data_IF_345050099263
#
_entry.id   IF_345050099263
#
_cell.length_a   1.000
_cell.length_b   1.000
_cell.length_c   1.000
_cell.angle_alpha   90.00
_cell.angle_beta   90.00
_cell.angle_gamma   90.00
#
_symmetry.space_group_name_H-M   'P 1'
#
loop_
_entity.id
_entity.type
_entity.pdbx_description
1 polymer ?
#
# COMPACT_ATOMS: atom_id res chain seq x y z
N UNK A 1 0.41 -9.42 1.05
CA UNK A 1 -0.46 -9.70 2.35
C UNK A 1 -0.25 -8.31 2.44
N UNK A 2 -1.63 -7.81 3.51
CA UNK A 2 -1.83 -6.60 4.34
C UNK A 2 -1.19 -6.57 5.37
N UNK A 3 -0.28 -5.55 5.85
CA UNK A 3 0.28 -5.33 7.48
C UNK A 3 -0.78 -4.72 8.37
N UNK A 4 -1.69 -5.29 8.63
CA UNK A 4 -2.87 -4.70 9.61
C UNK A 4 -3.04 -5.41 10.80
N UNK A 5 -3.25 -4.47 11.91
CA UNK A 5 -3.44 -5.49 13.41
C UNK A 5 -4.03 -6.04 13.65
N UNK A 6 -5.16 -6.40 12.69
CA UNK A 6 -6.31 -7.40 13.11
C UNK A 6 -5.96 -8.32 11.95
N UNK A 7 -5.40 -8.22 11.26
CA UNK A 7 -4.78 -10.29 10.69
C UNK A 7 -3.33 -10.75 11.24
N UNK A 8 -3.06 -11.31 10.74
CA UNK A 8 -1.94 -12.74 11.54
C UNK A 8 -0.85 -11.52 10.91
N UNK A 9 0.29 -11.56 11.18
CA UNK A 9 1.75 -11.16 11.28
C UNK A 9 2.00 -11.46 9.74
N UNK A 10 2.04 -10.29 9.03
CA UNK A 10 2.70 -10.26 7.67
C UNK A 10 3.66 -10.92 7.82
N UNK A 11 4.89 -10.75 8.45
CA UNK A 11 6.10 -11.31 7.89
C UNK A 11 6.55 -12.52 8.86
N UNK A 12 5.71 -13.27 9.25
CA UNK A 12 5.91 -14.61 9.81
C UNK A 12 5.16 -14.80 9.06
N UNK A 13 3.98 -14.91 7.98
CA UNK A 13 3.24 -15.40 7.31
C UNK A 13 3.51 -15.88 6.23
N UNK A 14 4.63 -14.38 5.53
CA UNK A 14 5.55 -14.53 4.35
C UNK A 14 6.50 -15.68 4.46
N UNK A 15 7.18 -15.74 5.56
CA UNK A 15 8.01 -16.19 5.70
C UNK A 15 8.28 -17.92 5.49
N UNK A 16 6.56 -18.27 6.25
CA UNK A 16 5.96 -19.63 5.99
C UNK A 16 5.76 -19.55 4.32
N UNK A 17 5.39 -18.84 3.98
CA UNK A 17 4.80 -18.76 2.17
C UNK A 17 6.29 -18.85 1.37
N UNK A 18 7.14 -18.37 1.61
CA UNK A 18 8.58 -18.30 1.46
C UNK A 18 9.01 -20.15 1.65
N UNK A 19 9.11 -21.07 2.49
CA UNK A 19 9.16 -21.90 2.28
C UNK A 19 7.80 -23.23 1.56
N UNK A 20 7.27 -22.61 1.58
CA UNK A 20 5.66 -23.24 1.13
C UNK A 20 5.71 -23.63 -0.51
N UNK A 21 6.80 -22.51 -1.04
CA UNK A 21 6.02 -21.97 -2.75
C UNK A 21 7.47 -21.58 -3.26
N UNK A 22 7.38 -21.73 -4.54
CA UNK A 22 8.45 -21.93 -5.62
C UNK A 22 8.26 -20.94 -6.51
N UNK A 23 7.19 -20.72 -7.03
CA UNK A 23 6.93 -19.39 -8.27
C UNK A 23 6.62 -18.21 -7.75
N UNK A 24 5.75 -17.94 -7.17
CA UNK A 24 5.12 -16.67 -6.95
C UNK A 24 5.77 -15.64 -6.01
N UNK A 25 5.82 -14.44 -6.33
CA UNK A 25 6.36 -13.25 -5.50
C UNK A 25 5.57 -13.19 -4.67
N UNK A 26 6.44 -12.51 -3.03
CA UNK A 26 5.70 -12.80 -1.84
C UNK A 26 6.02 -11.16 -1.50
N UNK A 27 5.06 -10.40 -1.30
CA UNK A 27 5.22 -9.07 -0.52
C UNK A 27 4.06 -8.76 0.06
N UNK A 28 4.69 -7.72 0.84
CA UNK A 28 3.53 -6.77 1.49
C UNK A 28 2.79 -5.98 0.74
N UNK A 29 1.26 -5.66 1.24
CA UNK A 29 0.65 -5.17 0.54
C UNK A 29 -0.62 -4.01 1.32
N UNK A 30 -0.07 -3.22 1.97
CA UNK A 30 1.15 -2.80 2.15
C UNK A 30 1.49 -2.74 3.57
N UNK A 31 3.02 -2.82 3.92
CA UNK A 31 3.21 -1.96 5.35
C UNK A 31 3.11 -0.31 5.48
N UNK A 32 4.03 -0.36 6.42
CA UNK A 32 3.46 1.63 6.95
C UNK A 32 5.00 1.81 7.54
N UNK A 33 5.46 3.29 7.62
CA UNK A 33 6.31 3.63 8.27
C UNK A 33 6.34 3.70 9.50
N UNK A 34 5.13 3.59 10.47
CA UNK A 34 4.78 3.61 11.75
C UNK A 34 5.18 2.96 12.97
N UNK A 35 4.72 1.35 12.43
CA UNK A 35 4.77 0.65 13.28
C UNK A 35 5.87 -0.36 13.37
N UNK A 36 6.74 0.26 12.62
CA UNK A 36 8.29 -0.97 12.52
C UNK A 36 9.16 0.01 12.23
N UNK A 37 10.43 0.09 12.41
CA UNK A 37 11.28 0.61 12.14
C UNK A 37 11.88 0.24 10.82
N UNK A 38 12.93 1.04 10.11
CA UNK A 38 12.99 1.16 8.44
C UNK A 38 14.03 0.06 8.62
N UNK A 39 14.92 0.08 9.44
CA UNK A 39 16.17 -1.34 9.50
C UNK A 39 15.49 -2.46 9.99
N UNK A 40 14.46 -2.61 10.84
CA UNK A 40 13.90 -3.81 10.98
C UNK A 40 13.02 -4.25 9.99
N UNK A 41 12.64 -3.21 9.38
CA UNK A 41 11.28 -3.58 7.98
C UNK A 41 12.79 -4.23 6.95
N UNK A 42 13.69 -3.49 6.17
CA UNK A 42 14.79 -3.82 5.47
C UNK A 42 15.26 -5.57 5.75
N UNK A 43 15.55 -5.63 7.14
CA UNK A 43 16.44 -6.49 7.73
C UNK A 43 15.06 -7.84 7.51
N UNK A 44 13.91 -7.66 7.59
CA UNK A 44 12.78 -8.03 8.28
C UNK A 44 12.30 -8.65 5.81
N UNK A 45 12.43 -8.13 5.37
CA UNK A 45 12.35 -8.10 3.99
C UNK A 45 13.47 -9.06 3.28
N UNK A 46 14.66 -8.58 3.44
CA UNK A 46 15.53 -9.26 3.26
C UNK A 46 16.02 -10.91 3.44
N UNK A 47 15.33 -10.81 4.57
CA UNK A 47 15.42 -12.39 5.26
C UNK A 47 14.08 -12.99 4.23
N UNK A 48 13.25 -12.46 3.85
CA UNK A 48 12.16 -13.18 3.19
C UNK A 48 12.89 -13.43 1.60
N UNK A 49 13.13 -12.13 1.49
CA UNK A 49 14.24 -12.31 -0.27
C UNK A 49 15.08 -13.87 -0.25
N UNK A 50 15.84 -13.64 0.81
CA UNK A 50 17.01 -14.82 0.59
C UNK A 50 16.19 -16.61 0.77
N UNK A 51 15.15 -16.43 2.14
CA UNK A 51 14.42 -17.50 2.54
C UNK A 51 13.63 -17.82 1.01
N UNK A 52 12.94 -16.98 0.46
CA UNK A 52 12.12 -17.13 -1.03
C UNK A 52 13.06 -17.31 -2.31
N UNK A 53 14.72 -17.59 -2.22
CA UNK A 53 15.27 -17.31 -3.49
C UNK A 53 15.24 -16.25 -4.24
N UNK A 54 14.68 -15.18 -3.65
CA UNK A 54 14.82 -12.82 -4.72
C UNK A 54 13.49 -13.14 -5.15
N UNK A 55 12.64 -13.86 -4.62
CA UNK A 55 11.02 -13.79 -5.18
C UNK A 55 10.35 -12.49 -3.97
N UNK A 56 10.57 -11.85 -3.08
CA UNK A 56 10.42 -10.77 -1.98
C UNK A 56 9.72 -9.40 -3.04
N UNK A 57 9.09 -8.87 -2.81
CA UNK A 57 8.75 -7.14 -3.11
C UNK A 57 8.12 -7.09 -1.23
N UNK A 58 8.89 -5.55 -1.41
CA UNK A 58 8.43 -4.59 -0.22
C UNK A 58 7.13 -3.84 -0.94
N UNK A 59 6.07 -3.58 -0.35
CA UNK A 59 4.98 -2.46 -0.51
C UNK A 59 4.80 -2.16 0.76
N UNK A 60 4.83 -0.62 0.52
CA UNK A 60 5.05 0.34 1.35
C UNK A 60 3.89 1.41 1.31
N UNK A 61 2.97 1.50 2.36
CA UNK A 61 2.25 3.13 2.39
C UNK A 61 2.20 3.70 3.41
N UNK A 62 1.63 5.13 3.32
CA UNK A 62 1.20 5.74 4.48
C UNK A 62 0.10 5.22 5.66
N UNK A 63 -0.29 3.88 5.21
CA UNK A 63 -1.53 3.47 6.47
C UNK A 63 -2.41 4.76 5.94
N UNK A 64 -3.29 4.59 7.42
CA UNK A 64 -4.75 5.21 7.67
C UNK A 64 -4.32 5.48 8.77
N UNK A 65 -5.00 7.05 9.35
CA UNK A 65 -4.68 7.66 10.40
C UNK A 65 -6.16 6.79 11.57
N UNK A 66 -7.44 6.23 11.19
CA UNK A 66 -8.39 5.76 12.00
C UNK A 66 -7.77 4.44 12.37
N UNK A 67 -6.94 3.79 11.76
CA UNK A 67 -6.26 2.83 11.81
C UNK A 67 -5.31 2.89 13.41
N UNK A 68 -4.36 3.94 13.00
CA UNK A 68 -3.45 4.20 13.55
C UNK A 68 -3.46 4.71 14.99
N UNK A 69 -4.77 5.88 14.95
CA UNK A 69 -5.51 6.45 16.35
C UNK A 69 -6.29 5.27 17.44
N UNK A 70 -6.21 4.20 16.67
CA UNK A 70 -6.37 2.93 17.42
C UNK A 70 -5.66 2.42 18.02
N UNK A 71 -4.30 2.52 17.54
CA UNK A 71 -3.24 1.85 18.06
C UNK A 71 -2.18 2.96 18.68
N UNK A 72 -2.99 3.90 19.44
CA UNK A 72 -2.28 4.53 19.92
C UNK A 72 -1.09 5.21 18.98
N UNK A 73 -1.17 5.34 17.78
CA UNK A 73 0.46 5.61 17.06
C UNK A 73 -0.11 6.88 16.62
N UNK A 74 0.70 8.03 16.66
CA UNK A 74 0.68 9.33 16.07
C UNK A 74 1.14 8.94 14.10
N UNK A 75 -0.28 9.68 13.74
CA UNK A 75 0.23 9.43 12.20
C UNK A 75 0.30 11.12 11.66
N UNK A 76 1.63 11.52 11.66
CA UNK A 76 2.07 12.70 10.61
C UNK A 76 3.13 12.28 9.91
N UNK A 77 2.50 13.16 9.03
CA UNK A 77 3.72 13.48 7.78
C UNK A 77 3.86 12.21 6.81
N UNK A 78 2.46 12.05 6.54
CA UNK A 78 2.61 10.31 5.81
C UNK A 78 3.37 10.83 4.79
N UNK A 79 3.55 11.53 3.70
CA UNK A 79 4.81 11.58 2.57
C UNK A 79 6.01 12.10 3.11
N UNK A 80 6.17 12.05 4.11
CA UNK A 80 7.45 12.77 4.33
C UNK A 80 8.24 11.62 5.03
N UNK A 81 7.33 10.65 5.48
CA UNK A 81 7.59 9.07 6.57
C UNK A 81 7.47 8.16 5.71
N UNK A 82 7.24 8.20 4.56
CA UNK A 82 7.22 6.91 3.20
C UNK A 82 8.29 7.14 2.45
N UNK A 83 8.60 8.61 2.41
CA UNK A 83 9.82 8.97 1.70
C UNK A 83 11.01 8.73 2.13
N UNK A 84 11.21 8.86 4.06
CA UNK A 84 12.60 8.62 4.37
C UNK A 84 12.42 7.38 4.99
N UNK A 85 11.84 6.79 4.96
CA UNK A 85 11.21 4.99 5.30
C UNK A 85 12.26 4.52 3.80
N UNK A 86 11.35 4.54 2.67
CA UNK A 86 12.10 3.93 1.62
C UNK A 86 13.49 4.34 0.95
N UNK A 87 13.62 5.39 1.46
CA UNK A 87 15.34 5.77 1.31
C UNK A 87 16.24 5.01 2.16
N UNK A 88 15.70 5.37 3.45
CA UNK A 88 16.53 4.56 4.60
C UNK A 88 16.49 3.18 4.04
N UNK A 89 15.29 2.40 3.50
CA UNK A 89 15.51 1.11 3.35
C UNK A 89 16.34 0.48 2.34
N UNK A 90 16.52 1.17 1.09
CA UNK A 90 17.18 1.18 -0.16
C UNK A 90 18.38 1.19 0.27
N UNK A 91 19.05 2.20 1.30
CA UNK A 91 20.30 2.41 1.50
C UNK A 91 21.33 1.41 2.63
N UNK A 92 20.12 0.86 3.71
CA UNK A 92 20.23 -0.12 3.87
C UNK A 92 20.70 -1.97 3.60
N UNK A 93 19.70 -2.09 2.61
CA UNK A 93 19.59 -3.26 1.28
C UNK A 93 20.78 -3.09 0.38
N UNK A 94 21.15 -1.39 0.27
CA UNK A 94 22.39 -1.38 -0.71
C UNK A 94 23.89 -1.55 0.57
N UNK A 95 23.73 -1.77 2.09
CA UNK A 95 24.77 -2.04 2.95
C UNK A 95 25.31 -0.51 3.01
N UNK A 96 24.75 0.42 2.55
CA UNK A 96 25.16 1.53 2.80
C UNK A 96 24.98 1.92 4.70
N UNK A 97 25.72 3.23 5.22
CA UNK A 97 26.06 3.50 6.18
C UNK A 97 24.80 4.38 6.43
N UNK A 98 23.64 4.29 7.15
CA UNK A 98 22.54 5.27 7.28
C UNK A 98 22.48 6.09 8.28
N UNK A 99 22.85 7.36 7.99
CA UNK A 99 22.84 8.65 9.02
C UNK A 99 21.39 9.25 9.31
N UNK A 100 20.63 9.41 8.23
CA UNK A 100 19.40 9.67 8.11
C UNK A 100 17.93 9.21 8.56
N UNK A 101 17.23 9.48 8.82
CA UNK A 101 15.48 9.20 9.63
C UNK A 101 15.91 9.05 10.68
N UNK A 102 16.54 9.47 11.60
CA UNK A 102 17.06 9.59 13.30
C UNK A 102 18.38 8.20 13.00
N UNK A 103 18.64 7.80 12.20
CA UNK A 103 19.50 6.54 12.11
C UNK A 103 21.10 7.53 12.58
N UNK A 104 22.20 6.68 13.45
CA UNK A 104 23.51 7.17 13.70
C UNK A 104 24.35 6.47 12.84
N UNK A 105 24.62 6.27 11.66
CA UNK A 105 25.42 5.41 11.02
C UNK A 105 24.96 3.88 11.08
N UNK A 106 24.12 3.50 11.19
CA UNK A 106 23.73 2.05 11.42
C UNK A 106 23.99 1.58 9.76
N UNK A 107 24.12 -0.25 9.66
CA UNK A 107 24.05 -0.74 8.29
C UNK A 107 23.89 -2.08 8.73
N UNK A 108 23.65 -2.47 7.82
CA UNK A 108 23.16 -3.94 7.50
C UNK A 108 24.30 -4.65 7.50
N UNK A 109 24.38 -6.11 7.98
CA UNK A 109 26.06 -6.62 7.88
C UNK A 109 25.67 -7.86 7.04
N UNK A 110 24.95 -8.49 6.53
CA UNK A 110 24.32 -9.29 5.44
C UNK A 110 23.91 -8.45 3.98
N UNK A 111 23.99 -9.37 2.58
CA UNK A 111 23.43 -9.26 1.84
C UNK A 111 22.28 -9.61 1.07
N UNK A 112 21.27 -8.93 0.06
CA UNK A 112 20.96 -9.99 -0.52
C UNK A 112 20.97 -9.19 -1.97
N UNK A 113 20.22 -10.23 -2.90
CA UNK A 113 19.26 -9.71 -4.25
C UNK A 113 18.97 -8.61 -4.17
N UNK A 114 18.50 -8.01 -5.47
CA UNK A 114 17.62 -6.67 -5.33
C UNK A 114 16.14 -6.36 -5.04
N UNK A 115 15.74 -6.19 -4.22
CA UNK A 115 14.61 -6.16 -3.74
C UNK A 115 13.12 -4.90 -4.26
N UNK A 116 12.56 -5.34 -5.13
CA UNK A 116 11.72 -4.30 -5.78
C UNK A 116 10.77 -3.39 -4.00
N UNK A 117 11.25 -1.97 -4.97
CA UNK A 117 10.04 -1.76 -3.67
C UNK A 117 8.36 -0.89 -4.24
N UNK A 118 7.59 -1.20 -3.75
CA UNK A 118 6.18 -0.58 -4.21
C UNK A 118 5.82 -0.05 -3.15
N UNK A 119 4.93 1.58 -3.92
CA UNK A 119 4.91 2.27 -2.58
C UNK A 119 2.78 2.40 -3.22
N UNK A 120 2.03 2.48 -2.28
CA UNK A 120 0.49 2.18 -2.18
C UNK A 120 0.57 3.49 -2.31
N UNK A 121 0.04 4.21 -3.36
CA UNK A 121 -0.68 5.32 -3.78
C UNK A 121 -2.07 5.55 -4.37
N UNK A 122 -2.61 6.34 -3.62
CA UNK A 122 -3.83 7.35 -4.59
C UNK A 122 -3.85 8.89 -4.76
N UNK A 123 -3.26 9.36 -3.76
CA UNK A 123 -3.77 11.07 -4.04
C UNK A 123 -2.25 11.72 -4.34
N UNK A 124 -2.14 12.77 -5.54
CA UNK A 124 -1.39 12.71 -6.08
C UNK A 124 -0.17 13.18 -6.02
N UNK A 125 -0.03 13.65 -4.44
CA UNK A 125 1.33 14.00 -3.59
C UNK A 125 2.51 12.40 -3.39
N UNK A 126 1.26 11.49 -3.25
CA UNK A 126 2.14 10.16 -3.16
C UNK A 126 2.26 9.70 -4.06
N UNK A 127 1.62 9.90 -5.52
CA UNK A 127 1.66 9.63 -6.75
C UNK A 127 2.89 9.71 -7.53
N UNK A 128 3.20 11.22 -7.18
CA UNK A 128 4.30 11.65 -7.30
C UNK A 128 5.55 11.13 -7.12
N UNK A 129 5.70 10.96 -5.61
CA UNK A 129 6.25 10.39 -5.09
C UNK A 129 6.94 9.27 -5.33
N UNK A 130 5.60 8.59 -5.64
CA UNK A 130 6.19 6.96 -6.41
C UNK A 130 6.59 6.81 -7.64
N UNK A 131 6.54 7.74 -8.39
CA UNK A 131 7.31 8.27 -9.76
C UNK A 131 8.48 8.17 -9.52
N UNK A 132 8.81 9.38 -8.42
CA UNK A 132 10.34 9.68 -7.82
C UNK A 132 10.92 8.59 -7.57
N UNK A 133 10.51 7.75 -7.06
CA UNK A 133 11.55 7.20 -5.88
C UNK A 133 11.30 5.14 -5.95
N UNK A 134 10.13 4.80 -6.27
CA UNK A 134 9.46 3.41 -6.02
C UNK A 134 9.93 2.65 -7.41
N UNK A 135 10.15 1.28 -7.40
CA UNK A 135 10.17 0.79 -8.71
C UNK A 135 8.63 0.25 -9.10
N UNK A 136 7.41 0.48 -8.37
CA UNK A 136 6.61 0.19 -8.69
C UNK A 136 5.08 0.52 -7.97
N UNK A 137 4.13 0.81 -8.09
CA UNK A 137 2.81 1.81 -7.52
C UNK A 137 1.74 0.88 -7.90
N UNK A 138 1.14 0.38 -6.20
CA UNK A 138 0.08 -0.24 -5.88
C UNK A 138 -1.00 0.84 -5.76
N UNK A 139 -2.00 0.66 -7.11
CA UNK A 139 -3.17 1.45 -7.10
C UNK A 139 -4.31 0.95 -6.50
N UNK A 140 -4.88 0.91 -5.65
CA UNK A 140 -6.11 0.46 -5.03
C UNK A 140 -7.69 1.01 -5.73
N UNK A 141 -7.71 1.95 -5.69
CA UNK A 141 -8.63 2.94 -6.41
C UNK A 141 -8.29 2.10 -7.85
N UNK A 142 -9.52 1.38 -8.19
CA UNK A 142 -9.08 0.33 -9.59
C UNK A 142 -9.58 0.67 -11.00
N UNK A 143 -10.48 1.72 -10.28
CA UNK A 143 -10.92 1.76 -11.98
C UNK A 143 -10.13 2.67 -13.00
N UNK A 144 -10.41 1.75 -14.35
CA UNK A 144 -9.55 2.45 -15.47
C UNK A 144 -9.55 4.06 -15.43
N UNK A 145 -10.61 5.07 -15.21
CA UNK A 145 -10.38 6.24 -15.02
C UNK A 145 -9.38 6.93 -14.14
N UNK A 146 -8.85 5.94 -12.71
CA UNK A 146 -8.08 6.47 -11.92
C UNK A 146 -6.24 6.05 -12.27
N UNK A 147 -6.21 5.28 -13.46
CA UNK A 147 -5.39 4.83 -13.86
C UNK A 147 -4.90 6.14 -14.98
N UNK A 148 -5.67 6.76 -15.81
CA UNK A 148 -5.64 7.89 -17.02
C UNK A 148 -5.37 9.02 -16.46
N UNK A 149 -5.64 8.87 -14.60
CA UNK A 149 -4.86 9.99 -13.91
C UNK A 149 -3.82 10.06 -13.44
N UNK A 150 -3.57 8.62 -12.84
CA UNK A 150 -2.23 8.38 -11.99
C UNK A 150 -1.00 8.19 -13.21
N UNK A 151 -1.15 7.22 -13.85
CA UNK A 151 -0.37 7.04 -14.83
C UNK A 151 0.98 8.43 -15.21
N UNK A 152 0.04 9.28 -16.35
CA UNK A 152 0.77 10.57 -16.32
C UNK A 152 1.46 11.12 -15.13
N UNK A 153 0.84 11.12 -14.14
CA UNK A 153 1.77 11.70 -13.16
C UNK A 153 3.00 11.13 -12.44
N UNK A 154 2.74 9.83 -12.66
CA UNK A 154 3.47 8.76 -11.73
C UNK A 154 4.72 8.92 -12.89
N UNK A 155 4.59 9.03 -14.32
CA UNK A 155 5.49 8.84 -15.72
C UNK A 155 6.51 10.09 -15.61
N UNK A 156 6.06 11.41 -15.60
CA UNK A 156 5.96 12.63 -15.55
C UNK A 156 7.21 12.81 -14.67
N UNK A 157 6.60 12.60 -12.99
CA UNK A 157 7.64 12.52 -12.17
C UNK A 157 8.53 12.09 -12.01
N UNK A 158 8.69 10.45 -12.64
CA UNK A 158 9.93 9.32 -12.88
C UNK A 158 11.26 10.60 -13.99
N UNK A 159 10.74 10.53 -14.49
CA UNK A 159 10.82 11.63 -16.04
C UNK A 159 12.02 12.74 -15.66
N UNK A 160 11.14 13.14 -14.25
CA UNK A 160 11.77 14.63 -13.61
C UNK A 160 12.81 14.16 -12.71
N UNK A 161 12.72 13.00 -12.21
CA UNK A 161 13.96 12.52 -11.46
C UNK A 161 15.00 11.54 -12.06
N UNK A 162 15.42 11.83 -13.11
CA UNK A 162 16.05 11.30 -13.97
C UNK A 162 15.77 9.50 -14.52
N UNK A 163 15.08 8.93 -14.08
CA UNK A 163 14.15 7.80 -14.73
C UNK A 163 13.44 7.62 -15.64
N UNK A 164 13.43 6.69 -16.30
CA UNK A 164 12.60 5.88 -17.68
C UNK A 164 11.19 5.58 -17.00
N UNK A 165 10.23 6.20 -17.64
CA UNK A 165 8.35 5.80 -16.94
C UNK A 165 8.46 4.16 -16.97
N UNK A 166 9.18 3.16 -17.97
CA UNK A 166 8.90 2.05 -17.77
C UNK A 166 9.80 1.63 -16.76
N UNK A 167 10.39 1.93 -15.77
CA UNK A 167 11.09 1.40 -14.59
C UNK A 167 10.07 1.53 -13.14
N UNK A 168 8.96 2.19 -13.38
CA UNK A 168 7.84 1.97 -12.59
C UNK A 168 6.93 1.27 -12.75
N UNK A 169 6.69 -0.07 -12.44
CA UNK A 169 5.96 -0.69 -12.66
C UNK A 169 4.45 -0.07 -12.04
N UNK A 170 3.07 0.04 -12.81
CA UNK A 170 1.59 0.80 -12.37
C UNK A 170 0.87 -0.67 -11.93
N UNK A 171 0.02 -1.03 -10.87
CA UNK A 171 -0.46 -2.17 -10.49
C UNK A 171 -1.75 -1.71 -9.83
N UNK A 172 -3.18 -2.41 -10.74
CA UNK A 172 -3.91 -2.70 -9.70
C UNK A 172 -3.92 -3.59 -8.80
N UNK A 173 -4.33 -2.65 -7.62
CA UNK A 173 -4.41 -3.54 -6.40
C UNK A 173 -6.15 -3.89 -5.87
N UNK A 174 -6.88 -4.13 -7.06
CA UNK A 174 -8.37 -4.64 -7.04
C UNK A 174 -8.77 -5.46 -6.16
N UNK A 175 -9.97 -5.29 -5.61
CA UNK A 175 -10.59 -5.95 -4.68
C UNK A 175 -11.35 -6.98 -5.61
N UNK A 176 -11.45 -8.23 -5.94
CA UNK A 176 -12.10 -9.78 -6.92
C UNK A 176 -12.92 -10.06 -6.27
N UNK A 177 -14.46 -10.00 -6.28
CA UNK A 177 -15.57 -10.98 -6.12
C UNK A 177 -16.10 -11.66 -7.09
N UNK A 178 -16.55 -13.07 -7.34
CA UNK A 178 -16.99 -13.81 -8.36
C UNK A 178 -17.92 -14.88 -7.97
N UNK A 179 -19.09 -14.75 -8.12
CA UNK A 179 -20.06 -16.46 -7.90
C UNK A 179 -20.61 -16.07 -9.34
N UNK A 180 -21.53 -17.85 -8.94
CA UNK A 180 -21.92 -17.65 -10.46
C UNK A 180 -23.47 -16.98 -10.64
N UNK A 181 -24.01 -16.39 -9.21
CA UNK A 181 -24.92 -15.74 -9.18
C UNK A 181 -24.35 -14.02 -9.05
N UNK A 182 -24.16 -13.05 -9.44
CA UNK A 182 -24.16 -11.71 -10.47
C UNK A 182 -24.15 -11.32 -8.81
N UNK A 183 -25.51 -11.21 -8.07
CA UNK A 183 -25.59 -10.46 -6.52
C UNK A 183 -25.05 -10.89 -5.65
N UNK A 184 -24.73 -11.87 -5.62
CA UNK A 184 -23.82 -12.12 -4.54
C UNK A 184 -22.27 -12.08 -4.47
N UNK A 185 -22.30 -11.78 -5.82
CA UNK A 185 -20.31 -11.46 -6.19
C UNK A 185 -20.56 -10.07 -6.05
N UNK A 186 -21.62 -8.99 -6.37
CA UNK A 186 -21.30 -7.84 -5.98
C UNK A 186 -21.76 -7.67 -4.09
N UNK A 187 -22.51 -8.34 -3.65
CA UNK A 187 -23.20 -7.89 -2.17
C UNK A 187 -21.56 -8.58 -1.50
N UNK A 188 -21.08 -9.59 -1.66
CA UNK A 188 -19.32 -10.20 -1.45
C UNK A 188 -18.38 -8.66 -1.55
N UNK A 189 -18.43 -8.16 -2.48
CA UNK A 189 -17.39 -6.89 -2.58
C UNK A 189 -17.83 -6.05 -1.63
N UNK A 190 -18.90 -5.70 -1.52
CA UNK A 190 -19.79 -4.70 -0.85
C UNK A 190 -18.70 -4.10 0.52
N UNK A 191 -18.27 -5.08 1.85
CA UNK A 191 -17.36 -5.16 2.82
C UNK A 191 -16.14 -4.14 2.02
N UNK A 192 -15.96 -4.76 1.37
CA UNK A 192 -13.88 -3.96 0.46
C UNK A 192 -14.16 -2.54 0.52
N UNK A 193 -15.32 -2.78 -0.40
CA UNK A 193 -15.48 -1.10 -1.23
C UNK A 193 -16.04 -0.34 0.02
N UNK A 194 -16.91 -0.93 0.90
CA UNK A 194 -17.04 0.15 2.00
C UNK A 194 -15.64 0.97 2.75
N UNK A 195 -14.93 -0.27 2.64
CA UNK A 195 -13.69 0.48 3.24
C UNK A 195 -12.60 1.11 1.98
N UNK A 196 -12.66 0.91 1.15
CA UNK A 196 -12.29 1.94 0.31
C UNK A 196 -12.57 3.12 0.22
N UNK A 197 -13.90 3.19 -0.08
CA UNK A 197 -14.50 4.88 0.26
C UNK A 197 -14.82 5.61 1.01
N UNK A 198 -14.40 4.66 2.64
CA UNK A 198 -14.39 5.35 3.64
C UNK A 198 -12.93 6.13 3.66
N UNK A 199 -11.47 5.28 2.74
CA UNK A 199 -10.48 5.66 3.16
C UNK A 199 -10.15 6.37 2.11
N UNK A 200 -10.90 6.47 0.94
CA UNK A 200 -10.42 7.50 -0.32
C UNK A 200 -9.91 8.75 -0.47
N UNK A 201 -9.13 9.49 -1.05
CA UNK A 201 -9.27 10.96 -0.59
C UNK A 201 -10.08 11.23 -1.90
N UNK A 202 -10.79 12.64 -1.18
CA UNK A 202 -11.41 13.50 -2.01
C UNK A 202 -11.69 13.81 -3.90
N UNK A 203 -10.51 13.86 -3.89
CA UNK A 203 -10.18 13.68 -5.68
C UNK A 203 -10.29 12.57 -6.29
N UNK A 204 -10.46 11.17 -5.68
CA UNK A 204 -10.72 9.87 -6.04
C UNK A 204 -12.46 10.18 -5.82
N UNK A 205 -12.72 10.11 -4.76
CA UNK A 205 -14.78 9.96 -5.15
C UNK A 205 -15.02 11.15 -5.60
N UNK A 206 -14.66 12.31 -5.74
CA UNK A 206 -15.22 13.19 -6.69
C UNK A 206 -15.36 12.87 -8.18
N UNK A 207 -13.91 12.05 -8.70
CA UNK A 207 -13.90 11.36 -10.09
C UNK A 207 -14.62 10.48 -10.38
N UNK A 208 -15.69 10.14 -9.47
CA UNK A 208 -16.38 8.53 -9.61
C UNK A 208 -17.89 9.15 -9.03
N UNK A 209 -17.73 10.57 -8.94
CA UNK A 209 -19.04 11.40 -8.38
C UNK A 209 -19.70 10.67 -7.47
N UNK A 210 -18.74 9.97 -6.70
CA UNK A 210 -19.32 9.83 -4.89
C UNK A 210 -19.14 11.16 -3.89
N UNK A 211 -20.27 11.51 -3.15
CA UNK A 211 -20.49 12.36 -2.58
C UNK A 211 -19.62 12.20 -1.06
N UNK A 212 -19.05 13.39 -0.79
CA UNK A 212 -18.50 13.36 0.80
C UNK A 212 -19.15 12.92 1.51
N UNK A 213 -20.59 13.18 1.85
CA UNK A 213 -21.19 12.90 2.81
C UNK A 213 -21.42 11.41 2.49
N UNK A 214 -21.93 10.64 1.73
CA UNK A 214 -22.29 9.43 1.38
C UNK A 214 -20.54 8.42 2.50
N UNK A 215 -19.93 8.86 1.59
CA UNK A 215 -18.13 8.21 2.18
C UNK A 215 -18.17 8.58 3.81
N UNK A 216 -18.55 9.82 4.51
CA UNK A 216 -18.65 10.31 6.05
C UNK A 216 -19.36 8.93 6.26
N UNK A 217 -20.91 9.02 6.06
CA UNK A 217 -21.68 8.31 6.40
C UNK A 217 -21.18 7.01 6.49
N UNK A 218 -20.23 6.44 5.58
CA UNK A 218 -20.00 4.36 5.26
C UNK A 218 -19.43 4.65 6.30
N UNK A 219 -17.72 5.96 7.07
CA UNK A 219 -16.74 5.85 7.64
C UNK A 219 -17.28 5.69 9.01
N UNK A 220 -18.11 6.29 9.30
CA UNK A 220 -18.56 6.60 10.70
C UNK A 220 -19.45 5.25 11.10
N UNK A 221 -20.07 4.41 9.83
CA UNK A 221 -20.73 3.73 10.69
C UNK A 221 -19.54 2.07 10.77
N UNK A 222 -18.54 2.40 9.97
CA UNK A 222 -17.07 1.85 10.11
C UNK A 222 -16.67 1.75 11.77
N UNK A 223 -16.70 3.44 11.51
CA UNK A 223 -15.70 3.82 13.24
C UNK A 223 -16.67 2.72 14.79
N UNK A 224 -17.65 3.05 14.15
CA UNK A 224 -18.84 1.99 15.48
C UNK A 224 -19.10 0.67 14.95
N UNK A 225 -18.06 -0.41 14.83
CA UNK A 225 -18.17 -1.25 14.00
C UNK A 225 -19.68 -1.77 13.52
N UNK A 226 -20.38 -0.86 12.73
CA UNK A 226 -21.72 -1.22 12.35
C UNK A 226 -21.25 -1.22 11.02
N UNK A 227 -20.84 -2.97 10.84
CA UNK A 227 -20.29 -3.34 9.04
C UNK A 227 -21.43 -3.46 8.14
N UNK A 228 -22.52 -4.24 8.73
CA UNK A 228 -23.65 -3.90 8.25
C UNK A 228 -24.71 -2.78 7.83
N UNK A 229 -24.72 -1.65 8.43
CA UNK A 229 -25.12 -0.43 8.01
C UNK A 229 -23.78 0.36 6.79
N UNK A 230 -22.33 0.14 7.71
CA UNK A 230 -21.56 0.42 6.11
C UNK A 230 -21.56 -0.33 4.65
N UNK A 231 -21.60 -1.72 4.99
CA UNK A 231 -22.55 -2.33 3.65
C UNK A 231 -23.70 -1.46 2.69
N UNK A 232 -24.62 -1.50 3.86
CA UNK A 232 -25.80 -1.20 3.51
C UNK A 232 -25.79 0.47 2.65
N UNK A 233 -25.03 1.68 3.20
CA UNK A 233 -24.47 2.83 2.60
C UNK A 233 -23.86 2.39 1.27
N UNK A 234 -23.23 1.04 0.84
CA UNK A 234 -22.41 1.31 -0.51
C UNK A 234 -23.55 1.14 -1.47
N UNK A 235 -23.62 1.60 -2.63
CA UNK A 235 -23.93 1.93 -3.64
C UNK A 235 -23.86 1.26 -4.97
N UNK A 236 -24.63 0.74 -5.75
CA UNK A 236 -23.93 0.35 -7.32
C UNK A 236 -22.90 1.02 -7.60
N UNK A 237 -23.19 2.47 -8.00
CA UNK A 237 -22.25 3.11 -8.12
C UNK A 237 -20.41 3.16 -7.68
N UNK A 238 -20.43 2.48 -6.16
CA UNK A 238 -19.65 2.83 -5.71
C UNK A 238 -18.73 1.29 -5.45
N UNK A 239 -19.63 0.56 -6.08
CA UNK A 239 -19.31 -1.11 -6.84
C UNK A 239 -18.61 -0.87 -8.24
N UNK A 240 -19.02 -0.08 -8.91
CA UNK A 240 -18.79 0.23 -10.31
C UNK A 240 -17.52 0.75 -10.54
N UNK A 241 -16.83 1.80 -9.27
CA UNK A 241 -15.81 2.97 -9.35
C UNK A 241 -14.73 2.04 -8.97
#
# INVERSE_FOLDING_TARGET
>A
ITDHYKNRDVWTTLAVLSLLTNKISLGTGVTNPYTRNAAITASSIASINELSGGRAILGIGPGDKATFDKMGIDWDKPLSRVRETVLAIRAFLAKEQVSQAGFKGAQMSFTTSKIPIYIGAQGPKMLELAGAISDGVLINASHPDDFKFAVPMIHARAEKAGRKPEDVQVCAYASFSADKDPAKAVNASKKVVAFIVAGSPENVLERHGIGMDEARAISEAISRFDFKGAMDGVTTKMTEA
#
